data_IF_023514597629
#
_entry.id   IF_023514597629
#
_cell.length_a   1.000
_cell.length_b   1.000
_cell.length_c   1.000
_cell.angle_alpha   90.00
_cell.angle_beta   90.00
_cell.angle_gamma   90.00
#
_symmetry.space_group_name_H-M   'P 1'
#
loop_
_entity.id
_entity.type
_entity.pdbx_description
1 polymer ?
#
# COMPACT_ATOMS: atom_id res chain seq x y z
N UNK A 1 -20.56 26.84 -1.76
CA UNK A 1 -20.09 26.75 -0.49
C UNK A 1 -18.58 26.48 -0.52
N UNK A 2 -17.54 25.59 -1.34
CA UNK A 2 -16.52 25.18 -1.42
C UNK A 2 -15.45 26.07 -1.76
N UNK A 3 -16.12 27.03 -2.45
CA UNK A 3 -15.51 28.19 -3.30
C UNK A 3 -14.98 28.91 -1.57
N UNK A 4 -15.44 29.24 -0.95
CA UNK A 4 -14.92 29.75 0.46
C UNK A 4 -13.96 29.42 1.20
N UNK A 5 -13.85 27.82 0.88
CA UNK A 5 -12.61 27.32 1.77
C UNK A 5 -11.03 27.57 0.89
N UNK A 6 -11.11 27.40 -0.40
CA UNK A 6 -10.10 28.01 -1.40
C UNK A 6 -9.80 28.96 -0.84
N UNK A 7 -10.41 29.82 -0.91
CA UNK A 7 -10.03 31.25 -0.76
C UNK A 7 -9.96 31.72 -0.03
N UNK A 8 -10.36 31.22 1.44
CA UNK A 8 -9.54 31.56 2.77
C UNK A 8 -8.22 30.77 2.94
N UNK A 9 -7.90 29.99 2.16
CA UNK A 9 -6.65 29.27 2.17
C UNK A 9 -5.11 29.73 1.46
N UNK A 10 -6.00 30.56 0.17
CA UNK A 10 -5.13 31.68 -0.54
C UNK A 10 -4.74 32.70 0.32
N UNK A 11 -5.77 33.38 0.96
CA UNK A 11 -5.60 34.26 2.66
C UNK A 11 -4.52 34.17 3.50
N UNK A 12 -4.56 32.55 3.68
CA UNK A 12 -3.80 32.40 4.93
C UNK A 12 -2.32 31.63 4.15
N UNK A 13 -2.29 31.64 3.13
CA UNK A 13 -1.06 31.40 1.86
C UNK A 13 -0.05 32.51 1.70
N UNK A 14 -0.82 33.57 1.72
CA UNK A 14 -0.54 34.94 1.48
C UNK A 14 0.21 36.10 3.07
N UNK A 15 -0.90 35.74 4.10
CA UNK A 15 -0.48 36.33 5.55
C UNK A 15 0.43 35.46 6.06
N UNK A 16 0.73 34.82 5.76
CA UNK A 16 1.60 33.91 6.75
C UNK A 16 2.72 32.80 6.08
N UNK A 17 2.58 33.75 4.77
CA UNK A 17 3.82 33.33 4.00
C UNK A 17 5.44 32.55 4.94
N UNK A 18 5.56 33.04 5.79
CA UNK A 18 7.54 32.86 6.44
C UNK A 18 7.07 32.08 7.89
N UNK A 19 5.73 31.56 8.33
CA UNK A 19 5.38 30.72 9.25
C UNK A 19 4.66 29.62 8.89
N UNK A 20 3.55 29.65 7.48
CA UNK A 20 2.59 28.76 7.29
C UNK A 20 3.36 27.75 6.35
N UNK A 21 3.55 26.40 5.86
CA UNK A 21 3.67 25.51 4.87
C UNK A 21 2.53 24.71 4.93
N UNK A 22 1.32 24.40 3.22
CA UNK A 22 0.91 23.83 2.96
C UNK A 22 1.65 23.09 2.19
N UNK A 23 1.11 21.60 2.36
CA UNK A 23 1.16 20.38 1.85
C UNK A 23 0.13 19.81 1.51
N UNK A 24 -0.26 20.25 -0.47
CA UNK A 24 -1.17 19.02 -0.50
C UNK A 24 -0.38 17.78 -1.21
N UNK A 25 -1.94 16.23 -0.55
CA UNK A 25 -1.50 15.61 -1.11
C UNK A 25 -2.70 14.87 -1.84
N UNK A 26 -2.41 14.02 -3.04
CA UNK A 26 -3.82 13.12 -3.45
C UNK A 26 -3.28 12.53 -4.64
N UNK A 27 -3.82 11.84 -5.43
CA UNK A 27 -3.67 11.40 -6.89
C UNK A 27 -3.26 12.58 -7.53
N UNK A 28 -2.75 12.60 -8.95
CA UNK A 28 -2.42 13.49 -9.71
C UNK A 28 -3.71 14.54 -10.29
N UNK A 29 -4.05 13.56 -10.75
CA UNK A 29 -5.52 14.03 -11.61
C UNK A 29 -6.10 14.89 -10.36
N UNK A 30 -6.52 14.58 -9.13
CA UNK A 30 -7.24 15.04 -8.09
C UNK A 30 -6.48 16.34 -7.96
N UNK A 31 -5.17 16.38 -7.33
CA UNK A 31 -4.73 17.70 -7.21
C UNK A 31 -4.65 18.34 -8.54
N UNK A 32 -4.16 18.02 -9.58
CA UNK A 32 -4.48 19.07 -11.14
C UNK A 32 -5.84 19.89 -10.86
N UNK A 33 -6.65 19.14 -10.70
CA UNK A 33 -8.00 19.05 -10.61
C UNK A 33 -8.25 20.12 -9.59
N UNK A 34 -7.93 19.98 -8.30
CA UNK A 34 -8.33 21.09 -7.05
C UNK A 34 -7.16 22.56 -7.60
N UNK A 35 -6.28 22.44 -8.28
CA UNK A 35 -5.40 23.30 -8.83
C UNK A 35 -5.79 24.39 -9.77
N UNK A 36 -7.06 23.65 -10.38
CA UNK A 36 -7.68 24.79 -11.47
C UNK A 36 -9.21 25.45 -10.61
N UNK A 37 -9.83 24.81 -9.87
CA UNK A 37 -10.80 25.73 -8.70
C UNK A 37 -10.59 27.19 -8.70
N UNK A 38 -9.05 27.71 -8.55
CA UNK A 38 -8.90 29.31 -8.77
C UNK A 38 -7.99 29.62 -9.29
N UNK A 39 -7.69 30.11 -10.07
CA UNK A 39 -6.39 30.62 -10.97
C UNK A 39 -5.39 31.13 -9.69
N UNK A 40 -5.83 31.72 -8.59
CA UNK A 40 -4.50 31.99 -7.55
C UNK A 40 -3.91 30.88 -7.03
N UNK A 41 -4.68 29.98 -6.91
CA UNK A 41 -3.97 28.90 -6.01
C UNK A 41 -2.66 27.97 -6.92
N UNK A 42 -3.22 28.03 -8.31
CA UNK A 42 -2.18 27.26 -9.12
C UNK A 42 -0.93 28.13 -9.05
N UNK A 43 -0.48 29.00 -8.90
CA UNK A 43 0.62 30.36 -8.80
C UNK A 43 0.93 30.33 -7.88
N UNK A 44 0.57 28.94 -6.22
CA UNK A 44 1.04 29.40 -5.31
C UNK A 44 2.12 27.76 -4.95
N UNK A 45 1.22 27.49 -5.95
CA UNK A 45 1.98 25.87 -5.89
C UNK A 45 3.36 25.87 -6.61
N UNK A 46 3.92 26.28 -6.72
CA UNK A 46 5.62 26.07 -6.97
C UNK A 46 6.61 25.12 -7.30
N UNK A 47 6.20 24.27 -6.51
CA UNK A 47 6.63 22.51 -6.54
C UNK A 47 5.57 21.78 -6.68
N UNK A 48 5.73 20.67 -7.71
CA UNK A 48 4.81 19.59 -7.55
C UNK A 48 6.41 18.39 -7.41
N UNK A 49 5.63 17.82 -6.51
CA UNK A 49 6.63 16.53 -5.93
C UNK A 49 5.36 15.28 -6.90
N UNK A 50 6.53 14.51 -7.79
CA UNK A 50 5.75 13.40 -8.05
C UNK A 50 5.93 12.27 -7.48
N UNK A 51 5.20 10.99 -7.20
CA UNK A 51 5.93 9.86 -6.01
C UNK A 51 5.52 9.16 -7.20
N UNK A 52 6.73 8.13 -7.62
CA UNK A 52 6.01 6.80 -8.71
C UNK A 52 5.80 5.69 -7.45
N UNK A 53 4.97 4.69 -8.48
CA UNK A 53 4.50 3.52 -7.81
C UNK A 53 5.88 2.68 -7.75
N UNK A 54 5.76 1.89 -6.34
CA UNK A 54 6.98 1.46 -6.07
C UNK A 54 6.68 0.35 -7.00
N UNK A 55 8.01 -0.37 -7.28
CA UNK A 55 8.39 -1.51 -8.09
C UNK A 55 8.21 -2.79 -7.26
N UNK A 56 8.23 -3.74 -7.64
CA UNK A 56 8.03 -5.22 -6.83
C UNK A 56 8.98 -5.37 -6.04
N UNK A 57 10.21 -5.03 -6.36
CA UNK A 57 11.04 -5.18 -5.18
C UNK A 57 10.85 -4.02 -3.98
N UNK A 58 10.91 -3.16 -4.41
CA UNK A 58 10.06 -1.89 -3.13
C UNK A 58 9.03 -2.78 -2.21
N UNK A 59 8.09 -3.06 -2.86
CA UNK A 59 6.90 -3.46 -2.18
C UNK A 59 7.03 -4.79 -1.86
N UNK A 60 8.03 -5.75 -1.59
CA UNK A 60 8.45 -6.64 -1.29
C UNK A 60 9.57 -6.21 0.06
N UNK A 61 10.19 -5.21 0.23
CA UNK A 61 10.70 -4.31 1.13
C UNK A 61 10.03 -3.73 2.05
N UNK A 62 9.02 -3.19 1.65
CA UNK A 62 8.14 -2.53 2.36
C UNK A 62 7.35 -3.37 3.46
N UNK A 63 6.88 -4.39 2.73
CA UNK A 63 6.31 -6.09 3.50
C UNK A 63 7.80 -5.81 4.72
N UNK A 64 8.84 -6.54 4.74
CA UNK A 64 9.39 -6.52 5.54
C UNK A 64 9.57 -5.69 6.01
N UNK A 65 9.85 -4.38 6.04
CA UNK A 65 10.13 -3.63 7.19
C UNK A 65 8.41 -3.03 7.75
N UNK A 66 7.34 -3.27 7.42
CA UNK A 66 6.16 -3.37 7.99
C UNK A 66 6.26 -4.43 9.32
N UNK A 67 6.85 -5.99 8.55
CA UNK A 67 6.92 -7.21 9.19
C UNK A 67 7.61 -7.08 10.43
N UNK A 68 8.65 -6.29 10.11
CA UNK A 68 9.68 -6.72 11.34
C UNK A 68 9.35 -5.90 12.84
N UNK A 69 8.70 -4.07 13.14
CA UNK A 69 8.48 -3.85 14.23
C UNK A 69 7.29 -4.68 14.89
N UNK A 70 6.86 -5.88 14.27
CA UNK A 70 5.42 -6.91 14.71
C UNK A 70 5.96 -7.81 14.84
N UNK A 71 7.42 -8.18 15.02
CA UNK A 71 8.25 -10.02 15.67
C UNK A 71 7.41 -10.83 13.81
N UNK A 72 7.66 -10.54 13.19
CA UNK A 72 6.88 -11.18 11.47
C UNK A 72 8.06 -11.00 10.87
N UNK A 73 8.46 -12.41 10.34
CA UNK A 73 9.50 -12.68 9.53
C UNK A 73 8.91 -13.02 8.25
N UNK A 74 9.06 -12.70 7.10
CA UNK A 74 8.40 -13.53 5.31
C UNK A 74 10.16 -14.44 5.01
N UNK A 75 9.18 -15.69 4.88
CA UNK A 75 10.75 -16.46 4.44
C UNK A 75 11.00 -16.05 3.14
N UNK A 76 11.90 -16.38 2.83
CA UNK A 76 13.13 -16.35 1.52
C UNK A 76 11.61 -16.47 0.36
N UNK A 77 11.14 -17.98 0.24
CA UNK A 77 10.60 -18.88 -0.30
C UNK A 77 8.99 -17.44 -0.89
N UNK A 78 8.73 -16.87 0.53
CA UNK A 78 7.12 -16.49 0.31
C UNK A 78 8.15 -15.24 0.09
N UNK A 79 9.20 -14.14 0.03
CA UNK A 79 9.51 -13.40 -0.27
C UNK A 79 9.39 -12.65 -2.02
N UNK A 80 9.90 -14.65 -2.90
CA UNK A 80 10.06 -14.52 -3.90
C UNK A 80 8.72 -15.21 -4.60
N UNK A 81 7.64 -15.63 -3.86
CA UNK A 81 6.20 -15.26 -4.37
C UNK A 81 5.51 -13.99 -3.91
N UNK A 82 5.75 -13.13 -3.13
CA UNK A 82 5.64 -11.73 -2.98
C UNK A 82 5.50 -11.22 -4.57
N UNK A 83 6.89 -11.43 -4.82
CA UNK A 83 7.61 -10.13 -5.41
C UNK A 83 6.97 -10.67 -6.96
N UNK A 84 6.82 -11.72 -7.22
CA UNK A 84 6.30 -12.89 -8.49
C UNK A 84 4.95 -12.14 -8.39
N UNK A 85 4.34 -12.09 -7.70
CA UNK A 85 2.69 -11.79 -7.34
C UNK A 85 2.83 -10.17 -7.91
N UNK A 86 3.82 -9.35 -7.24
CA UNK A 86 4.06 -7.64 -7.70
C UNK A 86 4.06 -7.73 -9.08
N UNK A 87 4.90 -8.31 -9.62
CA UNK A 87 5.12 -8.78 -11.25
C UNK A 87 3.58 -8.53 -11.86
N UNK A 88 3.49 -9.40 -11.46
CA UNK A 88 1.88 -10.04 -12.45
C UNK A 88 1.13 -8.55 -12.18
N UNK A 89 0.73 -7.54 -11.19
CA UNK A 89 0.11 -6.96 -10.46
C UNK A 89 0.48 -5.79 -11.79
N UNK A 90 1.64 -5.65 -11.78
CA UNK A 90 2.71 -4.09 -12.33
C UNK A 90 1.85 -4.31 -13.98
N UNK A 91 2.22 -5.87 -14.35
CA UNK A 91 1.59 -5.68 -15.71
C UNK A 91 0.61 -6.19 -16.08
N UNK A 92 -0.85 -5.85 -15.16
CA UNK A 92 -2.14 -6.07 -15.26
C UNK A 92 -1.90 -4.37 -15.44
N UNK A 93 -3.21 -3.94 -16.43
CA UNK A 93 -3.91 -2.69 -16.82
C UNK A 93 -5.08 -3.01 -16.50
N UNK A 94 -5.80 -2.49 -15.82
CA UNK A 94 -7.15 -1.78 -15.33
C UNK A 94 -8.06 -1.03 -16.77
N UNK A 95 -9.33 -1.34 -16.87
CA UNK A 95 -9.95 -1.19 -17.95
C UNK A 95 -9.53 0.85 -17.95
N UNK A 96 -9.29 1.20 -16.83
CA UNK A 96 -8.54 2.83 -16.82
C UNK A 96 -7.40 2.89 -17.39
N UNK A 97 -6.71 2.19 -17.40
CA UNK A 97 -5.39 2.32 -17.90
C UNK A 97 -4.51 2.19 -16.80
N UNK A 98 -4.91 2.15 -15.63
CA UNK A 98 -4.30 2.03 -14.30
C UNK A 98 -3.33 0.82 -14.31
N UNK A 99 -2.34 0.88 -13.77
CA UNK A 99 -1.98 -0.64 -13.18
C UNK A 99 -2.16 -1.11 -12.09
N UNK A 100 -2.76 -2.46 -11.76
CA UNK A 100 -3.23 -3.30 -11.10
C UNK A 100 -2.65 -2.82 -9.31
N UNK A 101 -0.99 -2.76 -9.66
CA UNK A 101 -0.23 -2.63 -8.38
C UNK A 101 -1.17 -1.15 -7.72
N UNK A 102 -1.37 -0.29 -8.52
CA UNK A 102 -2.01 0.92 -8.18
C UNK A 102 -3.48 0.94 -7.99
N UNK A 103 -4.05 0.00 -8.77
CA UNK A 103 -5.42 -0.47 -8.28
C UNK A 103 -5.62 -0.79 -7.03
N UNK A 104 -4.68 -1.54 -6.22
CA UNK A 104 -4.50 -2.47 -5.05
C UNK A 104 -3.72 -1.22 -3.96
N UNK A 105 -3.66 -0.31 -4.45
CA UNK A 105 -3.29 0.90 -3.66
C UNK A 105 -1.51 0.50 -2.66
N UNK A 106 -0.90 -0.09 -3.95
CA UNK A 106 0.55 0.09 -4.42
C UNK A 106 1.08 -0.16 -2.45
N UNK A 107 2.12 1.02 -1.78
CA UNK A 107 2.51 0.38 -0.16
C UNK A 107 1.53 0.20 0.58
N UNK A 108 0.25 0.40 -0.02
CA UNK A 108 -0.77 0.10 1.51
C UNK A 108 -1.02 -1.51 0.85
N UNK A 109 -1.19 -1.88 -0.24
CA UNK A 109 -0.91 -3.30 -0.61
C UNK A 109 -0.36 -4.09 0.33
N UNK A 110 0.86 -4.27 0.38
CA UNK A 110 2.04 -4.67 1.18
C UNK A 110 1.69 -4.83 2.39
N UNK A 111 1.61 -3.88 2.83
CA UNK A 111 0.84 -3.96 4.60
C UNK A 111 -0.02 -4.44 4.69
N UNK A 112 -1.31 -4.34 4.00
CA UNK A 112 -2.41 -5.30 4.07
C UNK A 112 -2.27 -6.44 4.04
N UNK A 113 -1.05 -6.77 2.76
CA UNK A 113 -0.87 -8.20 2.48
C UNK A 113 -0.09 -8.86 3.78
N UNK A 114 0.27 -8.30 4.51
CA UNK A 114 1.35 -8.94 5.58
C UNK A 114 0.05 -8.98 6.47
N UNK A 115 -0.33 -8.76 7.13
CA UNK A 115 -1.72 -7.88 7.76
C UNK A 115 -2.55 -9.20 7.83
N UNK A 116 -2.87 -9.64 6.46
CA UNK A 116 -4.05 -11.06 6.00
C UNK A 116 -3.25 -12.34 6.50
N UNK A 117 -1.48 -12.04 5.81
CA UNK A 117 -0.56 -13.30 5.86
C UNK A 117 -0.31 -13.78 7.63
N UNK A 118 -0.51 -13.21 8.29
CA UNK A 118 -0.83 -13.07 9.99
C UNK A 118 -1.55 -13.69 10.98
N UNK A 119 -2.54 -13.16 9.96
CA UNK A 119 -3.76 -14.14 10.37
C UNK A 119 -3.82 -15.44 10.01
N UNK A 120 -3.33 -15.27 8.60
CA UNK A 120 -3.35 -16.62 7.64
C UNK A 120 -2.27 -17.76 8.63
N UNK A 121 -1.18 -17.09 8.91
CA UNK A 121 -0.12 -17.79 10.05
C UNK A 121 -0.48 -18.27 11.21
N UNK A 122 -1.77 -17.26 12.09
CA UNK A 122 -2.07 -17.46 13.14
C UNK A 122 -2.83 -19.00 13.17
N UNK A 123 -3.54 -18.97 12.03
CA UNK A 123 -4.65 -20.24 11.92
C UNK A 123 -4.25 -21.63 11.82
N UNK A 124 -2.74 -21.44 10.74
CA UNK A 124 -2.24 -22.53 10.38
C UNK A 124 -1.53 -22.99 11.68
N UNK A 125 -0.76 -22.67 12.34
CA UNK A 125 0.22 -22.51 13.80
C UNK A 125 -0.70 -23.03 14.78
N UNK A 126 -2.11 -22.36 14.83
CA UNK A 126 -2.74 -23.27 15.89
C UNK A 126 -3.53 -24.51 15.42
N UNK A 127 -3.61 -24.52 14.31
CA UNK A 127 -4.05 -26.08 13.48
C UNK A 127 -2.92 -27.23 13.84
N UNK A 128 -1.66 -26.69 13.50
CA UNK A 128 -0.34 -27.73 13.93
C UNK A 128 -0.89 -27.64 15.53
N UNK A 129 -1.02 -26.89 16.22
CA UNK A 129 -1.07 -27.06 17.96
C UNK A 129 -2.51 -28.30 18.41
N UNK A 130 -2.91 -27.89 17.71
CA UNK A 130 -4.50 -29.05 17.76
C UNK A 130 -4.03 -30.53 17.48
N UNK A 131 -3.33 -30.81 16.23
CA UNK A 131 -3.17 -31.82 15.61
C UNK A 131 -1.95 -32.23 16.99
N UNK A 132 -0.43 -31.76 16.85
CA UNK A 132 0.27 -32.17 18.08
C UNK A 132 0.77 -31.47 18.66
N UNK A 133 0.03 -31.53 19.96
CA UNK A 133 -0.01 -30.79 21.28
C UNK A 133 1.53 -30.22 21.41
N UNK A 134 2.44 -29.07 22.07
CA UNK A 134 3.59 -28.56 21.49
C UNK A 134 4.62 -28.67 20.52
N UNK A 135 4.28 -29.03 18.98
CA UNK A 135 4.83 -28.93 17.93
C UNK A 135 5.30 -27.87 17.86
N UNK A 136 4.44 -27.08 18.04
CA UNK A 136 4.69 -25.19 17.91
C UNK A 136 6.24 -25.10 18.20
N UNK A 137 6.70 -24.01 17.33
CA UNK A 137 8.10 -23.42 17.80
C UNK A 137 8.15 -21.70 17.58
N UNK A 138 9.01 -21.09 18.30
CA UNK A 138 8.85 -19.60 18.33
C UNK A 138 8.66 -19.56 16.89
N UNK A 139 9.72 -20.07 15.98
CA UNK A 139 9.88 -19.44 14.62
C UNK A 139 8.43 -19.81 13.56
N UNK A 140 7.85 -20.55 14.52
CA UNK A 140 6.56 -20.96 13.75
C UNK A 140 5.02 -19.29 13.85
N UNK A 141 5.92 -19.21 15.22
CA UNK A 141 4.66 -17.77 15.32
C UNK A 141 4.96 -16.41 15.10
N UNK A 142 6.70 -16.45 14.57
CA UNK A 142 6.87 -15.33 13.66
C UNK A 142 6.96 -15.55 12.09
N UNK A 143 7.24 -16.60 11.49
CA UNK A 143 7.49 -16.68 10.22
C UNK A 143 6.35 -17.01 9.46
N UNK A 144 5.75 -15.82 8.12
CA UNK A 144 5.02 -16.06 7.51
C UNK A 144 5.79 -17.16 5.95
N UNK A 145 4.70 -18.07 5.85
CA UNK A 145 5.38 -19.00 4.74
C UNK A 145 4.73 -18.85 3.19
N UNK A 146 5.22 -19.50 2.51
CA UNK A 146 4.53 -19.17 1.11
C UNK A 146 2.91 -19.05 1.05
N UNK A 147 2.40 -20.29 1.64
CA UNK A 147 1.26 -20.41 1.44
C UNK A 147 0.45 -19.56 2.52
N UNK A 148 0.80 -18.84 3.69
CA UNK A 148 0.18 -17.20 4.09
C UNK A 148 0.32 -16.65 3.24
N UNK A 149 1.08 -15.79 2.29
CA UNK A 149 1.39 -14.90 1.68
C UNK A 149 0.00 -15.03 0.21
N UNK A 150 0.75 -16.60 -0.10
CA UNK A 150 -0.30 -16.55 -1.73
C UNK A 150 -1.73 -16.46 -1.65
N UNK A 151 -2.17 -16.93 -0.06
CA UNK A 151 -3.71 -16.81 0.23
C UNK A 151 -4.17 -15.63 0.37
N UNK A 152 -3.08 -14.88 1.12
CA UNK A 152 -3.69 -13.20 1.12
C UNK A 152 -3.30 -12.37 0.23
N UNK A 153 -2.51 -12.59 -0.42
CA UNK A 153 -2.71 -12.02 -1.71
C UNK A 153 -3.81 -12.16 -2.97
N UNK A 154 -4.42 -13.50 -2.38
CA UNK A 154 -5.48 -13.60 -3.42
C UNK A 154 -6.74 -13.06 -2.89
N UNK A 155 -6.85 -12.77 -1.73
CA UNK A 155 -7.62 -12.70 -0.90
C UNK A 155 -8.12 -10.80 -1.24
N UNK A 156 -6.66 -10.48 -1.05
CA UNK A 156 -7.15 -9.12 -1.25
C UNK A 156 -6.82 -8.42 -2.72
N UNK A 157 -6.45 -9.29 -3.85
CA UNK A 157 -7.02 -8.94 -5.44
C UNK A 157 -8.41 -9.24 -5.72
N UNK A 158 -8.97 -10.44 -5.16
CA UNK A 158 -10.17 -10.93 -4.87
C UNK A 158 -11.44 -9.34 -4.69
N UNK A 159 -10.84 -9.12 -3.34
CA UNK A 159 -11.80 -7.81 -3.07
C UNK A 159 -12.13 -6.73 -3.68
N UNK A 160 -10.80 -6.35 -4.68
CA UNK A 160 -10.97 -5.66 -5.53
C UNK A 160 -10.86 -5.93 -6.76
N UNK A 161 -11.17 -7.16 -7.15
CA UNK A 161 -11.62 -7.70 -8.46
C UNK A 161 -10.99 -7.72 -9.21
N UNK A 162 -9.96 -7.89 -9.28
CA UNK A 162 -8.06 -7.72 -9.46
C UNK A 162 -7.83 -9.19 -10.08
N UNK A 163 -8.45 -9.37 -11.40
CA UNK A 163 -7.97 -11.11 -11.91
C UNK A 163 -6.76 -11.12 -11.79
N UNK A 164 -6.18 -12.08 -10.63
CA UNK A 164 -4.66 -12.63 -10.71
C UNK A 164 -4.64 -13.60 -10.33
N UNK A 165 -4.09 -14.75 -11.46
CA UNK A 165 -3.64 -16.20 -11.50
C UNK A 165 -2.42 -16.24 -10.58
N UNK A 166 -2.42 -16.90 -9.24
CA UNK A 166 -1.13 -16.95 -8.72
C UNK A 166 -0.35 -18.33 -8.84
#
# INVERSE_FOLDING_TARGET
>A
MPLNLVNQLLVALEVHRFDFCFIGAGYEKEVDEFLTVNPGLAGRFNRKLRFESYSPDELVEIAIRYGSPRATVIDPPAQEALNAACRKLRAYLAPDGSHGIDVMQNGRFARNVVERAERLRDSRVAAQNRTNRGSVTVEDLETLRTQDLVAAVADACAEKHVPLEL
#
